data_IF_751344431039
#
_entry.id   IF_751344431039
#
_cell.length_a   1.000
_cell.length_b   1.000
_cell.length_c   1.000
_cell.angle_alpha   90.00
_cell.angle_beta   90.00
_cell.angle_gamma   90.00
#
_symmetry.space_group_name_H-M   'P 1'
#
loop_
_entity.id
_entity.type
_entity.pdbx_description
1 polymer ?
#
# COMPACT_ATOMS: atom_id res chain seq x y z
N UNK A 1 14.83 12.14 -50.17
CA UNK A 1 15.20 12.72 -49.28
C UNK A 1 13.88 13.47 -48.10
N UNK A 2 13.33 14.27 -48.75
CA UNK A 2 12.03 14.54 -48.08
C UNK A 2 11.39 13.85 -47.41
N UNK A 3 11.13 12.85 -47.81
CA UNK A 3 9.99 11.84 -47.11
C UNK A 3 10.68 11.15 -45.89
N UNK A 4 12.10 10.72 -45.98
CA UNK A 4 12.87 10.35 -44.70
C UNK A 4 12.73 11.18 -43.73
N UNK A 5 12.83 12.64 -43.85
CA UNK A 5 12.98 13.72 -43.24
C UNK A 5 11.69 13.71 -42.46
N UNK A 6 10.56 14.02 -42.96
CA UNK A 6 9.07 13.78 -42.66
C UNK A 6 8.38 12.55 -41.55
N UNK A 7 9.50 11.40 -42.30
CA UNK A 7 9.31 10.62 -41.20
C UNK A 7 9.53 10.35 -39.80
N UNK A 8 11.13 10.67 -40.01
CA UNK A 8 11.63 11.28 -38.66
C UNK A 8 10.75 12.11 -37.84
N UNK A 9 10.72 13.37 -38.49
CA UNK A 9 10.30 14.12 -38.06
C UNK A 9 8.56 13.82 -36.97
N UNK A 10 7.79 12.51 -37.61
CA UNK A 10 6.48 12.05 -37.09
C UNK A 10 7.04 11.49 -35.96
N UNK A 11 8.04 10.52 -36.07
CA UNK A 11 8.20 9.41 -35.20
C UNK A 11 8.83 10.08 -33.82
N UNK A 12 10.14 11.44 -34.32
CA UNK A 12 10.54 12.14 -32.74
C UNK A 12 9.13 13.00 -32.20
N UNK A 13 8.21 13.03 -33.06
CA UNK A 13 7.19 14.53 -32.36
C UNK A 13 6.31 13.05 -31.80
N UNK A 14 5.81 11.80 -32.56
CA UNK A 14 5.23 11.08 -31.37
C UNK A 14 5.85 10.33 -30.04
N UNK A 15 7.19 10.64 -30.25
CA UNK A 15 8.20 9.82 -28.90
C UNK A 15 7.84 10.93 -27.54
N UNK A 16 7.77 12.41 -28.57
CA UNK A 16 7.48 13.39 -27.27
C UNK A 16 6.36 13.49 -26.70
N UNK A 17 4.83 13.31 -27.89
CA UNK A 17 3.85 13.37 -27.53
C UNK A 17 3.79 12.06 -26.35
N UNK A 18 4.63 10.34 -26.54
CA UNK A 18 4.17 9.77 -25.30
C UNK A 18 5.89 10.10 -23.82
N UNK A 19 6.57 10.91 -24.56
CA UNK A 19 7.06 11.45 -22.93
C UNK A 19 6.78 12.21 -22.23
N UNK A 20 5.69 13.85 -22.67
CA UNK A 20 4.47 14.46 -21.98
C UNK A 20 3.42 13.93 -21.50
N UNK A 21 2.89 12.58 -22.20
CA UNK A 21 2.02 11.69 -21.35
C UNK A 21 2.20 11.05 -20.21
N UNK A 22 3.61 10.52 -20.08
CA UNK A 22 3.74 10.21 -18.78
C UNK A 22 4.18 10.93 -18.16
N UNK A 23 4.42 11.77 -18.17
CA UNK A 23 4.91 13.28 -17.57
C UNK A 23 3.53 13.58 -16.81
N UNK A 24 2.10 13.98 -17.77
CA UNK A 24 1.12 14.34 -17.30
C UNK A 24 0.90 13.12 -16.18
N UNK A 25 0.66 11.97 -16.72
CA UNK A 25 0.16 11.06 -15.80
C UNK A 25 0.28 10.81 -14.64
N UNK A 26 1.90 10.95 -14.27
CA UNK A 26 2.53 11.38 -13.22
C UNK A 26 2.08 12.26 -12.16
N UNK A 27 2.47 13.30 -12.92
CA UNK A 27 1.72 14.82 -12.23
C UNK A 27 0.35 14.74 -11.79
N UNK A 28 -0.53 13.88 -12.46
CA UNK A 28 -1.66 13.77 -12.11
C UNK A 28 -2.00 12.72 -11.64
N UNK A 29 -1.10 11.76 -10.68
CA UNK A 29 -1.54 10.70 -9.81
C UNK A 29 -0.91 11.35 -8.32
N UNK A 30 0.26 11.85 -8.78
CA UNK A 30 0.71 12.71 -7.16
C UNK A 30 0.07 13.98 -6.89
N UNK A 31 -1.06 15.14 -7.23
CA UNK A 31 -1.72 15.59 -7.49
C UNK A 31 -2.86 15.21 -6.69
N UNK A 32 -3.50 14.30 -6.90
CA UNK A 32 -4.37 13.48 -6.41
C UNK A 32 -4.12 12.79 -5.21
N UNK A 33 -2.61 12.34 -5.26
CA UNK A 33 -2.39 11.75 -3.99
C UNK A 33 -2.00 12.65 -2.73
N UNK A 34 -1.76 14.07 -3.15
CA UNK A 34 -1.05 14.65 -2.56
C UNK A 34 -1.77 15.24 -0.75
N UNK A 35 -1.31 14.99 0.05
CA UNK A 35 -2.14 15.04 1.49
C UNK A 35 -2.68 13.95 1.81
N UNK A 36 -2.71 12.95 1.40
CA UNK A 36 -3.36 11.89 1.78
C UNK A 36 -2.40 10.89 2.39
N UNK A 37 -1.12 11.19 0.87
CA UNK A 37 -0.16 9.89 1.90
C UNK A 37 1.10 11.18 2.88
N UNK A 38 1.09 10.35 3.61
CA UNK A 38 2.17 10.98 4.85
C UNK A 38 3.63 9.89 5.21
N UNK A 39 5.20 10.70 4.78
CA UNK A 39 5.64 10.16 5.03
C UNK A 39 6.26 9.83 6.16
N UNK A 40 5.88 10.97 7.04
CA UNK A 40 6.37 10.80 8.74
C UNK A 40 5.04 10.12 9.48
N UNK A 41 5.27 9.37 10.37
CA UNK A 41 4.13 8.84 11.38
C UNK A 41 3.64 10.40 12.51
N UNK A 42 4.63 11.11 12.76
CA UNK A 42 4.47 12.43 13.48
C UNK A 42 3.70 12.93 12.65
N UNK A 43 3.29 13.60 11.33
CA UNK A 43 2.40 13.86 10.67
C UNK A 43 1.11 14.08 10.83
N UNK A 44 0.74 12.37 11.33
CA UNK A 44 -0.06 11.63 11.62
C UNK A 44 -0.64 12.09 13.24
N UNK A 45 -1.97 13.38 12.85
CA UNK A 45 -2.27 13.77 14.22
C UNK A 45 -2.80 12.26 15.28
N UNK A 46 -2.92 12.86 16.79
CA UNK A 46 -3.41 11.64 17.80
C UNK A 46 -4.95 12.27 17.38
N UNK A 47 -5.71 11.70 17.42
CA UNK A 47 -7.86 11.97 17.31
C UNK A 47 -8.19 11.38 18.36
N UNK A 48 -9.14 12.10 18.75
CA UNK A 48 -10.66 11.49 19.54
C UNK A 48 -11.76 11.39 18.93
N UNK A 49 -12.70 10.00 18.69
CA UNK A 49 -11.81 8.97 18.99
C UNK A 49 -11.24 8.53 18.07
N UNK A 50 -9.85 7.91 18.44
CA UNK A 50 -9.15 7.35 18.05
C UNK A 50 -9.09 6.97 16.77
N UNK A 51 -8.04 7.03 15.54
CA UNK A 51 -8.51 6.48 14.38
C UNK A 51 -8.22 4.66 14.74
N UNK A 52 -8.63 3.73 13.47
CA UNK A 52 -8.17 2.66 13.28
C UNK A 52 -7.35 2.42 12.00
N UNK A 53 -6.00 1.74 12.20
CA UNK A 53 -5.32 1.37 10.94
C UNK A 53 -5.83 0.26 10.07
N UNK A 54 -6.14 0.20 9.27
CA UNK A 54 -6.10 -0.76 8.25
C UNK A 54 -5.06 -1.32 7.21
N UNK A 55 -4.84 -2.43 7.50
CA UNK A 55 -3.84 -3.09 6.51
C UNK A 55 -4.44 -3.80 5.60
N UNK A 56 -4.01 -3.38 4.10
CA UNK A 56 -4.73 -3.78 3.22
C UNK A 56 -3.83 -5.38 2.46
N UNK A 57 -4.14 -6.41 2.38
CA UNK A 57 -3.64 -7.53 2.28
C UNK A 57 -2.67 -7.66 0.63
N UNK A 58 -1.80 -8.50 1.00
CA UNK A 58 -0.90 -8.54 0.06
C UNK A 58 -0.34 -10.27 -0.39
N UNK A 59 0.37 -10.53 -1.22
CA UNK A 59 1.17 -11.93 -1.59
C UNK A 59 1.31 -12.41 0.19
N UNK A 60 1.03 -13.67 0.26
CA UNK A 60 1.74 -14.50 1.48
C UNK A 60 2.88 -15.15 0.66
N UNK A 61 3.46 -15.94 1.21
CA UNK A 61 4.92 -16.75 0.58
C UNK A 61 3.91 -18.20 1.13
N UNK A 62 4.75 -19.16 -0.14
CA UNK A 62 4.38 -21.11 0.34
C UNK A 62 4.45 -21.38 1.80
N UNK A 63 6.06 -20.38 2.71
CA UNK A 63 6.16 -20.95 3.97
C UNK A 63 5.01 -20.07 4.98
N UNK A 64 4.05 -19.32 4.43
CA UNK A 64 3.19 -18.87 5.44
C UNK A 64 3.44 -17.24 6.22
N UNK A 65 4.60 -16.74 5.41
CA UNK A 65 4.96 -15.56 5.80
C UNK A 65 4.69 -14.31 4.84
N UNK A 66 4.50 -13.17 5.20
CA UNK A 66 3.81 -12.23 4.72
C UNK A 66 5.02 -11.68 3.17
N UNK A 67 4.88 -11.32 2.30
CA UNK A 67 5.84 -11.04 1.11
C UNK A 67 6.69 -9.47 1.91
N UNK A 68 8.10 -8.74 1.07
CA UNK A 68 8.31 -7.46 1.24
C UNK A 68 6.95 -6.74 1.34
N UNK A 69 6.78 -6.36 0.48
CA UNK A 69 5.36 -5.49 0.50
C UNK A 69 4.21 -5.54 1.76
N UNK A 70 4.10 -6.62 1.78
CA UNK A 70 3.10 -6.82 3.15
C UNK A 70 3.21 -6.73 4.05
N UNK A 71 4.89 -7.17 4.10
CA UNK A 71 5.25 -6.99 5.60
C UNK A 71 5.69 -5.40 5.84
N UNK A 72 5.75 -4.54 4.95
CA UNK A 72 5.91 -3.45 5.04
C UNK A 72 4.92 -2.48 5.81
N UNK A 73 3.76 -2.80 5.09
CA UNK A 73 2.62 -2.63 5.69
C UNK A 73 1.66 -3.07 6.81
N UNK A 74 2.20 -3.69 7.21
CA UNK A 74 2.61 -4.62 8.65
C UNK A 74 2.83 -3.64 9.88
N UNK A 75 4.62 -3.88 9.37
CA UNK A 75 5.08 -2.90 9.91
C UNK A 75 4.62 -1.04 10.05
N UNK A 76 4.35 -0.74 9.44
CA UNK A 76 3.61 0.70 9.30
C UNK A 76 2.56 0.66 10.25
N UNK A 77 1.95 0.02 10.02
CA UNK A 77 0.65 -0.09 11.02
C UNK A 77 0.98 -0.19 12.23
N UNK A 78 1.58 -1.62 12.50
CA UNK A 78 2.58 -1.40 14.27
C UNK A 78 3.09 -0.10 14.95
N UNK A 79 4.00 0.55 14.10
CA UNK A 79 3.95 1.66 14.27
C UNK A 79 3.29 2.68 14.33
N UNK A 80 2.23 2.97 14.04
CA UNK A 80 1.16 3.82 13.92
C UNK A 80 0.76 3.37 15.43
N UNK A 81 0.25 1.99 15.94
CA UNK A 81 -0.12 1.88 17.26
C UNK A 81 0.48 2.17 17.81
N UNK A 82 1.85 1.98 18.17
CA UNK A 82 3.19 2.01 19.24
C UNK A 82 2.93 3.20 19.49
N UNK A 83 2.94 4.39 18.19
CA UNK A 83 2.63 5.79 18.58
C UNK A 83 1.96 6.56 18.68
N UNK A 84 1.05 5.39 19.41
CA UNK A 84 -0.20 6.11 19.75
C UNK A 84 -1.40 6.86 18.75
N UNK A 85 -1.27 6.56 17.44
CA UNK A 85 -1.84 7.21 16.19
C UNK A 85 -3.29 6.77 16.00
N UNK A 86 -3.05 5.54 16.19
CA UNK A 86 -4.29 4.07 15.93
C UNK A 86 -4.56 3.01 17.39
N UNK A 87 -5.63 2.57 17.62
CA UNK A 87 -6.00 2.22 19.27
C UNK A 87 -6.08 0.37 18.62
N UNK A 88 -6.36 0.15 17.43
CA UNK A 88 -6.65 -1.30 16.96
C UNK A 88 -6.24 -1.18 15.49
N UNK A 89 -5.99 -2.01 14.97
CA UNK A 89 -5.43 -3.00 13.63
C UNK A 89 -6.17 -3.81 12.86
N UNK A 90 -7.36 -3.16 11.73
CA UNK A 90 -7.82 -3.96 11.20
C UNK A 90 -6.84 -4.79 9.83
N UNK A 91 -6.94 -5.82 9.71
CA UNK A 91 -6.55 -6.77 8.91
C UNK A 91 -6.89 -6.89 8.08
N UNK A 92 -7.55 -6.37 6.43
CA UNK A 92 -8.27 -6.78 5.62
C UNK A 92 -7.53 -7.69 4.15
N UNK A 93 -7.68 -8.94 4.13
CA UNK A 93 -7.33 -9.16 3.28
C UNK A 93 -8.34 -10.72 2.89
N UNK A 94 -7.99 -11.43 1.85
CA UNK A 94 -8.56 -12.69 1.09
C UNK A 94 -8.60 -13.88 2.05
N UNK A 95 -9.28 -15.37 1.88
CA UNK A 95 -9.09 -16.51 2.40
C UNK A 95 -9.45 -17.12 1.20
N UNK A 96 -8.68 -17.36 0.37
CA UNK A 96 -8.81 -18.21 -1.18
C UNK A 96 -9.09 -19.72 -0.66
N UNK A 97 -8.06 -19.75 0.38
CA UNK A 97 -8.02 -21.45 0.66
C UNK A 97 -8.16 -21.74 2.11
N UNK A 98 -8.35 -23.16 2.85
CA UNK A 98 -8.15 -23.83 4.15
C UNK A 98 -6.81 -23.69 4.06
N UNK A 99 -5.57 -23.44 3.32
CA UNK A 99 -4.53 -23.94 3.92
C UNK A 99 -3.72 -22.20 3.58
N UNK A 100 -4.45 -20.99 3.79
CA UNK A 100 -4.14 -20.16 3.03
C UNK A 100 -4.68 -19.20 2.95
N UNK A 101 -4.14 -18.14 4.88
CA UNK A 101 -4.75 -17.60 5.20
C UNK A 101 -4.48 -16.39 5.15
N UNK A 102 -4.39 -15.41 4.29
CA UNK A 102 -3.79 -13.49 4.20
C UNK A 102 -3.83 -13.12 5.98
N UNK A 103 -5.33 -12.74 6.10
CA UNK A 103 -5.59 -11.94 7.46
C UNK A 103 -4.89 -12.77 8.40
N UNK A 104 -4.47 -14.07 8.74
CA UNK A 104 -4.03 -14.73 9.55
C UNK A 104 -2.46 -14.82 9.63
N UNK A 105 -1.82 -14.30 8.52
CA UNK A 105 -0.51 -14.88 8.18
C UNK A 105 -0.12 -12.99 9.05
N UNK A 106 -1.33 -12.06 8.55
CA UNK A 106 -0.80 -10.25 8.82
C UNK A 106 -1.16 -10.41 10.92
N UNK A 107 -1.68 -11.11 10.71
CA UNK A 107 -2.17 -11.30 12.86
C UNK A 107 -0.65 -11.82 12.88
N UNK A 108 -0.79 -13.27 12.81
CA UNK A 108 0.63 -13.47 13.46
C UNK A 108 1.82 -12.56 13.35
N UNK A 109 2.30 -11.64 12.11
CA UNK A 109 3.34 -11.17 12.07
C UNK A 109 3.28 -9.94 13.46
N UNK A 110 1.87 -8.93 13.01
CA UNK A 110 1.85 -8.18 14.11
C UNK A 110 1.99 -8.37 15.43
N UNK A 111 1.43 -9.63 15.87
CA UNK A 111 1.49 -9.88 17.15
C UNK A 111 3.03 -10.34 17.27
N UNK A 112 3.86 -10.86 16.73
CA UNK A 112 5.46 -10.95 17.00
C UNK A 112 5.99 -9.97 17.05
N UNK A 113 5.64 -8.77 16.38
CA UNK A 113 5.84 -7.56 16.47
C UNK A 113 5.72 -6.74 18.01
N UNK A 114 4.84 -7.51 18.42
CA UNK A 114 4.63 -7.08 19.98
C UNK A 114 2.89 -6.36 19.95
N UNK A 115 2.23 -6.40 19.13
CA UNK A 115 0.51 -5.66 19.19
C UNK A 115 0.11 -6.76 19.84
N UNK A 116 -1.42 -6.74 21.17
CA UNK A 116 -1.86 -7.68 21.48
C UNK A 116 -2.83 -8.10 20.57
N UNK A 117 -3.24 -9.20 20.55
CA UNK A 117 -3.84 -10.03 19.67
C UNK A 117 -5.73 -9.43 19.76
N UNK A 118 -5.68 -8.34 21.09
CA UNK A 118 -7.24 -8.09 21.08
C UNK A 118 -7.36 -6.79 20.58
N UNK A 119 -6.18 -6.54 20.29
CA UNK A 119 -6.03 -4.92 19.50
C UNK A 119 -6.42 -5.09 17.75
N UNK A 120 -6.01 -6.61 17.38
CA UNK A 120 -5.97 -6.73 15.69
C UNK A 120 -7.39 -7.33 15.74
N UNK A 121 -8.22 -7.05 14.55
CA UNK A 121 -9.26 -7.27 13.91
C UNK A 121 -9.06 -7.97 12.73
N UNK A 122 -9.42 -9.25 12.29
CA UNK A 122 -9.39 -9.62 11.17
C UNK A 122 -10.69 -9.41 10.47
N UNK A 123 -10.24 -9.23 8.82
CA UNK A 123 -11.64 -9.50 7.70
C UNK A 123 -11.02 -10.56 6.78
N UNK A 124 -12.04 -11.23 6.37
CA UNK A 124 -11.48 -12.29 5.26
C UNK A 124 -12.34 -11.85 4.02
N UNK A 125 -13.22 -10.81 3.89
CA UNK A 125 -13.96 -10.71 3.27
C UNK A 125 -13.55 -9.59 2.11
N UNK A 126 -11.71 -9.15 2.33
CA UNK A 126 -10.94 -8.62 1.17
C UNK A 126 -10.93 -9.44 -0.09
N UNK A 127 -11.87 -8.84 -1.22
CA UNK A 127 -11.58 -9.85 -2.52
C UNK A 127 -10.77 -8.87 -3.25
#
# INVERSE_FOLDING_TARGET
MKWLLRFILVLTAAGLIGLLSIYFINNRIRSQAAGKIKDSITEIKIENPPRIAIVLGAKVQENGEPSHALYDRIVTAVELYRAGRVKKILMSGDNPTENYDEPTAMKVTAVKLGVPETDIVLDFAGR
#
